data_IF_291710894622
#
_entry.id   IF_291710894622
#
_cell.length_a   1.000
_cell.length_b   1.000
_cell.length_c   1.000
_cell.angle_alpha   90.00
_cell.angle_beta   90.00
_cell.angle_gamma   90.00
#
_symmetry.space_group_name_H-M   'P 1'
#
loop_
_entity.id
_entity.type
_entity.pdbx_description
1 polymer ?
#
# COMPACT_ATOMS: atom_id res chain seq x y z
N UNK A 1 95.88 10.29 18.21
CA UNK A 1 96.41 8.41 17.87
C UNK A 1 94.69 8.38 16.79
N UNK A 2 94.70 7.97 15.73
CA UNK A 2 93.39 7.46 14.84
C UNK A 2 93.03 6.01 15.17
N UNK A 3 91.55 6.37 15.50
CA UNK A 3 91.15 4.46 15.65
C UNK A 3 89.79 4.87 15.23
N UNK A 4 89.62 3.40 13.70
CA UNK A 4 88.70 3.29 13.13
C UNK A 4 87.37 2.34 13.81
N UNK A 5 86.21 3.03 13.77
CA UNK A 5 85.24 1.91 13.96
C UNK A 5 84.29 1.24 12.53
N UNK A 6 83.91 0.03 12.49
CA UNK A 6 84.32 -0.70 11.09
C UNK A 6 82.46 -0.17 10.06
N UNK A 7 82.66 -0.59 9.13
CA UNK A 7 81.82 0.15 8.26
C UNK A 7 80.02 -1.26 8.42
N UNK A 8 80.05 -1.70 9.03
CA UNK A 8 79.10 -2.89 9.00
C UNK A 8 77.88 -2.42 9.14
N UNK A 9 77.22 -1.51 10.22
CA UNK A 9 76.14 -1.14 10.26
C UNK A 9 75.12 -0.32 9.59
N UNK A 10 76.39 -0.03 8.75
CA UNK A 10 75.32 0.58 7.39
C UNK A 10 75.03 -0.42 6.07
N UNK A 11 75.95 -1.33 6.23
CA UNK A 11 75.43 -2.51 5.22
C UNK A 11 74.37 -3.17 5.35
N UNK A 12 73.96 -3.08 6.35
CA UNK A 12 72.57 -4.03 6.89
C UNK A 12 71.52 -3.23 7.12
N UNK A 13 71.66 -1.92 7.13
CA UNK A 13 70.58 -0.87 6.72
C UNK A 13 70.01 -0.98 4.95
N UNK A 14 71.18 -0.56 4.26
CA UNK A 14 70.83 -0.95 2.99
C UNK A 14 70.03 -2.25 2.36
N UNK A 15 70.74 -3.32 3.17
CA UNK A 15 70.00 -4.19 2.73
C UNK A 15 68.54 -4.71 3.23
N UNK A 16 68.14 -4.72 4.55
CA UNK A 16 66.71 -4.36 5.12
C UNK A 16 65.81 -3.65 3.80
N UNK A 17 66.39 -2.51 3.12
CA UNK A 17 65.28 -1.70 2.14
C UNK A 17 65.62 -1.93 0.95
N UNK A 18 66.57 -2.86 0.48
CA UNK A 18 65.98 -3.23 -1.07
C UNK A 18 65.26 -4.51 -1.46
N UNK A 19 65.35 -5.56 0.28
CA UNK A 19 64.33 -6.38 0.00
C UNK A 19 62.84 -6.27 0.56
N UNK A 20 62.53 -4.92 0.71
CA UNK A 20 61.31 -4.48 1.41
C UNK A 20 60.46 -3.62 -0.27
N UNK A 21 61.32 -3.65 -1.22
CA UNK A 21 61.54 -2.86 -2.30
C UNK A 21 61.03 -3.97 -3.22
N UNK A 22 61.74 -5.07 -3.61
CA UNK A 22 61.68 -5.91 -4.45
C UNK A 22 60.70 -6.99 -4.31
N UNK A 23 60.06 -6.96 -3.35
CA UNK A 23 58.42 -7.86 -2.83
C UNK A 23 57.64 -6.82 -3.36
N UNK A 24 57.29 -5.70 -3.87
CA UNK A 24 56.01 -4.76 -3.92
C UNK A 24 55.86 -4.78 -5.74
N UNK A 25 57.07 -5.55 -6.25
CA UNK A 25 57.10 -4.97 -8.16
C UNK A 25 57.08 -6.33 -8.52
N UNK A 26 57.09 -7.06 -8.14
CA UNK A 26 56.79 -8.66 -8.75
C UNK A 26 55.26 -9.20 -8.59
N UNK A 27 54.19 -8.55 -8.37
CA UNK A 27 52.94 -8.81 -7.81
C UNK A 27 52.09 -7.83 -9.17
N UNK A 28 52.85 -7.00 -10.47
CA UNK A 28 51.84 -6.28 -10.72
C UNK A 28 52.14 -6.63 -12.69
N UNK A 29 53.33 -7.51 -12.93
CA UNK A 29 53.54 -7.86 -14.26
C UNK A 29 53.26 -9.36 -14.63
N UNK A 30 52.33 -9.99 -15.81
CA UNK A 30 52.69 -11.22 -16.27
C UNK A 30 52.03 -12.36 -15.37
N UNK A 31 50.97 -13.25 -16.05
CA UNK A 31 50.62 -13.36 -17.72
C UNK A 31 51.41 -15.18 -17.62
N UNK A 32 51.03 -15.97 -17.50
CA UNK A 32 50.02 -17.19 -17.97
C UNK A 32 50.94 -18.14 -18.64
N UNK A 33 50.71 -19.28 -17.99
CA UNK A 33 49.74 -20.76 -18.53
C UNK A 33 50.33 -21.91 -17.81
N UNK A 34 49.46 -22.60 -17.37
CA UNK A 34 48.01 -23.75 -17.83
C UNK A 34 47.64 -24.43 -17.18
N UNK A 35 46.29 -24.50 -16.52
CA UNK A 35 45.42 -25.48 -15.86
C UNK A 35 44.05 -25.11 -16.36
N UNK A 36 43.63 -26.11 -17.04
CA UNK A 36 42.48 -26.47 -17.42
C UNK A 36 41.06 -25.63 -16.52
N UNK A 37 40.63 -24.61 -16.31
CA UNK A 37 39.66 -24.11 -15.71
C UNK A 37 38.47 -24.88 -16.48
N UNK A 38 38.09 -25.76 -15.95
CA UNK A 38 36.95 -26.08 -16.32
C UNK A 38 35.98 -24.49 -15.90
N UNK A 39 34.88 -24.04 -17.39
CA UNK A 39 34.07 -22.80 -17.12
C UNK A 39 33.02 -23.87 -16.24
N UNK A 40 32.69 -23.46 -14.76
CA UNK A 40 31.57 -23.49 -14.13
C UNK A 40 30.50 -22.87 -14.94
N UNK A 41 29.22 -23.47 -15.48
CA UNK A 41 28.47 -23.00 -16.01
C UNK A 41 27.95 -21.80 -15.10
N UNK A 42 27.87 -20.70 -15.64
CA UNK A 42 27.46 -19.31 -14.75
C UNK A 42 26.50 -19.91 -13.35
N UNK A 43 26.48 -19.63 -12.61
CA UNK A 43 25.30 -19.88 -11.67
C UNK A 43 24.04 -18.87 -12.12
N UNK A 44 23.32 -19.38 -12.86
CA UNK A 44 21.94 -19.25 -13.02
C UNK A 44 21.27 -18.55 -11.95
N UNK A 45 21.66 -17.44 -11.14
CA UNK A 45 20.74 -17.33 -10.18
C UNK A 45 19.19 -17.47 -10.01
N UNK A 46 19.00 -19.18 -9.53
CA UNK A 46 17.76 -19.53 -9.77
C UNK A 46 17.22 -18.51 -8.62
N UNK A 47 16.20 -17.67 -8.97
CA UNK A 47 15.23 -17.46 -8.15
C UNK A 47 14.67 -18.23 -7.61
N UNK A 48 15.15 -18.11 -5.76
CA UNK A 48 14.97 -19.11 -5.08
C UNK A 48 13.35 -18.62 -4.61
N UNK A 49 12.32 -19.90 -5.10
CA UNK A 49 11.11 -19.72 -4.85
C UNK A 49 10.93 -19.40 -3.55
N UNK A 50 10.33 -18.55 -3.23
CA UNK A 50 9.78 -17.86 -1.68
C UNK A 50 9.44 -19.27 -1.21
N UNK A 51 9.63 -19.96 -0.10
CA UNK A 51 9.18 -20.83 1.11
C UNK A 51 8.37 -20.32 1.40
N UNK A 52 7.26 -20.55 1.70
CA UNK A 52 5.95 -19.80 2.73
C UNK A 52 5.62 -20.65 3.43
N UNK A 53 5.29 -20.65 4.81
CA UNK A 53 4.61 -21.01 6.08
C UNK A 53 3.52 -21.35 5.67
N UNK A 54 3.07 -22.61 5.11
CA UNK A 54 2.23 -23.19 4.61
C UNK A 54 0.57 -23.12 5.81
N UNK A 55 1.31 -23.11 7.01
CA UNK A 55 -0.25 -22.79 7.98
C UNK A 55 -0.43 -21.41 8.03
N UNK A 56 0.51 -20.56 8.22
CA UNK A 56 0.75 -19.25 7.75
C UNK A 56 -0.22 -18.38 6.23
N UNK A 57 -0.08 -19.21 5.45
CA UNK A 57 -1.07 -18.87 4.83
C UNK A 57 -2.49 -19.30 4.69
N UNK A 58 -1.97 -20.46 5.42
CA UNK A 58 -3.88 -21.11 5.43
C UNK A 58 -4.73 -20.16 6.46
N UNK A 59 -3.93 -19.60 7.53
CA UNK A 59 -4.71 -18.79 8.77
C UNK A 59 -5.00 -17.11 7.77
N UNK A 60 -4.32 -16.85 6.93
CA UNK A 60 -4.32 -15.73 6.75
C UNK A 60 -5.41 -15.17 5.45
N UNK A 61 -5.58 -16.49 4.72
CA UNK A 61 -6.91 -16.74 3.78
C UNK A 61 -8.06 -16.75 4.22
N UNK A 62 -8.46 -17.00 5.34
CA UNK A 62 -9.73 -17.06 6.34
C UNK A 62 -10.17 -16.05 6.54
N UNK A 63 -11.58 -15.42 6.33
CA UNK A 63 -11.77 -14.24 6.35
C UNK A 63 -13.09 -14.46 7.78
N UNK A 64 -12.31 -13.90 9.04
CA UNK A 64 -13.80 -14.51 9.93
C UNK A 64 -14.51 -13.85 9.81
N UNK A 65 -14.40 -12.73 9.39
CA UNK A 65 -15.98 -11.97 9.32
C UNK A 65 -16.85 -11.90 7.89
N UNK A 66 -16.36 -13.05 7.55
CA UNK A 66 -17.41 -13.51 6.08
C UNK A 66 -18.75 -13.27 5.94
N UNK A 67 -19.04 -14.47 6.95
CA UNK A 67 -20.67 -15.25 7.32
C UNK A 67 -21.22 -13.92 7.65
N UNK A 68 -20.75 -12.85 9.14
CA UNK A 68 -21.20 -11.35 9.51
C UNK A 68 -21.94 -10.81 7.95
N UNK A 69 -20.57 -10.18 7.39
CA UNK A 69 -20.72 -9.66 6.04
C UNK A 69 -21.85 -10.35 4.97
N UNK A 70 -21.80 -11.49 5.01
CA UNK A 70 -22.75 -11.85 3.70
C UNK A 70 -23.87 -12.07 4.21
N UNK A 71 -24.48 -12.32 5.40
CA UNK A 71 -25.43 -11.99 6.28
C UNK A 71 -26.32 -10.59 6.29
N UNK A 72 -25.73 -9.37 6.85
CA UNK A 72 -25.50 -7.95 6.35
C UNK A 72 -25.66 -7.86 4.68
N UNK A 73 -24.95 -8.05 3.70
CA UNK A 73 -25.35 -7.91 2.50
C UNK A 73 -26.46 -8.40 1.76
N UNK A 74 -27.30 -9.48 2.57
CA UNK A 74 -28.74 -10.06 1.90
C UNK A 74 -29.79 -9.49 2.55
N UNK A 75 -29.55 -8.75 3.71
CA UNK A 75 -30.22 -7.64 4.55
C UNK A 75 -30.65 -6.47 4.13
N UNK A 76 -29.36 -6.12 3.61
CA UNK A 76 -29.35 -4.67 2.52
C UNK A 76 -29.90 -4.95 1.07
N UNK A 77 -30.21 -5.95 1.06
CA UNK A 77 -30.17 -6.66 -0.84
C UNK A 77 -31.66 -6.81 0.04
N UNK A 78 -32.26 -6.74 0.86
CA UNK A 78 -34.06 -7.27 1.23
C UNK A 78 -34.18 -5.46 1.90
N UNK A 79 -33.57 -4.20 1.61
CA UNK A 79 -33.91 -3.04 1.77
C UNK A 79 -34.25 -3.23 3.82
N UNK A 80 -33.69 -4.12 4.29
CA UNK A 80 -33.75 -4.15 5.77
C UNK A 80 -32.26 -3.46 5.96
N UNK A 81 -32.61 -1.78 6.33
CA UNK A 81 -31.27 -1.39 6.74
C UNK A 81 -31.03 -1.44 8.55
N UNK A 82 -30.25 -2.06 8.82
CA UNK A 82 -30.01 -3.09 10.46
C UNK A 82 -29.75 -1.00 10.97
N UNK A 83 -29.92 -1.35 12.54
CA UNK A 83 -29.36 -0.34 13.48
C UNK A 83 -28.19 -0.37 13.86
N UNK A 84 -27.18 -1.27 13.10
CA UNK A 84 -25.75 -1.15 13.87
C UNK A 84 -24.98 -2.19 12.90
N UNK A 85 -24.23 -1.01 11.80
CA UNK A 85 -23.21 -1.44 10.76
C UNK A 85 -21.81 -1.94 12.00
N UNK A 86 -21.08 -2.74 11.16
CA UNK A 86 -20.08 -3.09 11.87
C UNK A 86 -19.37 -2.38 12.82
N UNK A 87 -19.43 -0.59 12.56
CA UNK A 87 -18.57 0.40 13.02
C UNK A 87 -18.81 0.90 13.66
N UNK A 88 -20.13 0.41 14.56
CA UNK A 88 -20.89 1.54 15.61
C UNK A 88 -21.54 2.81 15.73
N UNK A 89 -21.35 2.91 13.84
CA UNK A 89 -21.97 4.06 13.21
C UNK A 89 -23.40 3.63 13.01
N UNK A 90 -24.25 4.88 14.10
CA UNK A 90 -25.72 4.39 13.94
C UNK A 90 -26.07 5.23 12.76
N UNK A 91 -27.14 4.67 12.04
CA UNK A 91 -27.95 4.96 11.00
C UNK A 91 -29.18 5.75 11.43
N UNK A 92 -28.77 6.65 12.22
CA UNK A 92 -29.29 7.84 12.42
C UNK A 92 -29.44 8.89 11.52
N UNK A 93 -29.53 8.99 10.56
CA UNK A 93 -29.65 9.81 9.43
C UNK A 93 -30.98 9.99 8.54
N UNK A 94 -31.95 8.88 8.40
CA UNK A 94 -33.09 9.38 7.93
C UNK A 94 -33.37 8.55 8.81
N UNK A 95 -34.94 9.13 9.54
CA UNK A 95 -36.03 8.58 10.10
C UNK A 95 -36.53 7.33 9.49
N UNK A 96 -36.89 5.90 9.88
CA UNK A 96 -37.99 5.25 9.28
C UNK A 96 -39.37 5.58 8.17
N UNK A 97 -39.49 7.12 8.73
CA UNK A 97 -40.05 7.81 7.72
C UNK A 97 -39.73 8.65 6.65
N UNK A 98 -38.93 8.69 6.48
CA UNK A 98 -38.14 9.59 5.87
C UNK A 98 -37.42 8.52 4.55
N UNK A 99 -37.32 7.29 4.92
CA UNK A 99 -37.01 6.62 3.95
C UNK A 99 -38.31 6.14 3.18
N UNK A 100 -39.41 6.23 4.01
CA UNK A 100 -40.83 5.56 3.43
C UNK A 100 -41.14 6.77 2.62
N UNK A 101 -40.91 7.99 2.70
CA UNK A 101 -41.54 9.22 2.28
C UNK A 101 -40.79 9.12 0.18
N UNK A 102 -39.20 9.15 0.57
CA UNK A 102 -38.26 8.34 -0.62
C UNK A 102 -38.65 7.19 -1.13
N UNK A 103 -39.35 6.10 -0.78
CA UNK A 103 -39.77 4.84 -1.67
C UNK A 103 -40.29 5.58 -2.68
N UNK A 104 -41.54 6.39 -2.82
CA UNK A 104 -42.13 7.19 -3.64
C UNK A 104 -41.31 7.82 -4.94
N UNK A 105 -40.27 8.32 -5.01
CA UNK A 105 -39.71 8.97 -5.72
C UNK A 105 -39.39 8.16 -6.86
N UNK A 106 -39.37 9.18 -8.25
CA UNK A 106 -38.85 7.72 -9.34
C UNK A 106 -37.52 7.66 -9.38
N UNK A 107 -36.59 9.04 -8.60
CA UNK A 107 -35.45 9.10 -8.49
C UNK A 107 -34.83 8.31 -7.33
N UNK A 108 -35.69 7.89 -6.06
CA UNK A 108 -34.70 7.01 -5.10
C UNK A 108 -34.80 5.60 -5.91
N UNK A 109 -35.90 5.19 -6.72
CA UNK A 109 -36.32 3.96 -7.32
C UNK A 109 -35.30 3.60 -8.58
N UNK A 110 -34.32 4.80 -8.94
CA UNK A 110 -33.08 4.61 -10.10
C UNK A 110 -31.84 4.55 -9.11
N UNK A 111 -31.59 4.71 -7.47
CA UNK A 111 -30.90 4.73 -7.40
C UNK A 111 -30.70 3.26 -6.20
N UNK A 112 -31.83 3.12 -5.94
CA UNK A 112 -32.18 1.47 -5.66
C UNK A 112 -31.75 0.37 -6.24
N UNK A 113 -31.99 0.57 -7.51
CA UNK A 113 -31.81 -0.67 -8.64
C UNK A 113 -30.21 -0.50 -8.55
N UNK A 114 -29.81 0.90 -9.19
CA UNK A 114 -28.49 1.33 -8.92
C UNK A 114 -27.75 0.60 -7.71
N UNK A 115 -27.94 0.69 -6.51
CA UNK A 115 -27.39 0.02 -5.10
C UNK A 115 -27.31 -1.35 -5.32
N UNK A 116 -28.49 -1.93 -5.39
CA UNK A 116 -28.94 -3.77 -5.63
C UNK A 116 -27.52 -4.18 -6.38
N UNK A 117 -28.14 -3.47 -7.80
CA UNK A 117 -27.06 -4.24 -9.09
C UNK A 117 -25.48 -4.17 -8.61
N UNK A 118 -25.10 -2.63 -7.87
CA UNK A 118 -23.32 -2.81 -7.96
C UNK A 118 -23.30 -3.56 -6.47
N UNK A 119 -23.71 -3.49 -5.52
CA UNK A 119 -23.67 -3.98 -4.04
C UNK A 119 -23.13 -5.57 -4.70
N UNK A 120 -24.85 -6.23 -5.28
CA UNK A 120 -24.61 -7.79 -5.81
C UNK A 120 -23.79 -8.22 -6.61
N UNK A 121 -23.42 -7.42 -7.75
CA UNK A 121 -22.10 -7.89 -8.02
C UNK A 121 -20.97 -7.77 -7.60
N UNK A 122 -20.53 -6.43 -6.50
CA UNK A 122 -19.29 -6.24 -5.96
C UNK A 122 -19.34 -7.24 -4.81
N UNK A 123 -20.71 -7.96 -4.17
CA UNK A 123 -20.46 -9.37 -3.57
C UNK A 123 -20.42 -10.61 -3.94
N UNK A 124 -20.61 -10.77 -5.30
CA UNK A 124 -20.28 -12.13 -6.36
C UNK A 124 -18.79 -12.29 -6.71
N UNK A 125 -17.97 -11.06 -6.89
CA UNK A 125 -16.67 -10.54 -7.29
C UNK A 125 -16.11 -11.04 -6.25
N UNK A 126 -16.49 -10.88 -4.79
CA UNK A 126 -15.31 -11.11 -3.72
C UNK A 126 -15.18 -12.60 -3.99
N UNK A 127 -13.36 -12.72 -4.13
CA UNK A 127 -13.21 -13.50 -3.72
C UNK A 127 -11.41 -13.50 -4.35
N UNK A 128 -10.76 -14.45 -3.84
CA UNK A 128 -9.20 -14.28 -3.73
C UNK A 128 -9.17 -14.85 -5.63
N UNK A 129 -8.17 -14.02 -6.18
CA UNK A 129 -8.11 -14.16 -7.41
C UNK A 129 -6.32 -13.71 -7.29
N UNK A 130 -5.22 -14.58 -8.12
CA UNK A 130 -3.80 -13.91 -7.57
C UNK A 130 -3.82 -12.83 -9.16
N UNK A 131 -4.18 -12.81 -9.89
CA UNK A 131 -3.63 -11.82 -11.18
C UNK A 131 -4.57 -10.47 -10.96
N UNK A 132 -4.70 -10.34 -10.25
CA UNK A 132 -5.56 -9.06 -10.55
C UNK A 132 -4.86 -8.20 -10.17
N UNK A 133 -3.49 -8.08 -9.49
CA UNK A 133 -2.48 -7.15 -9.73
C UNK A 133 -2.23 -6.40 -11.01
N UNK A 134 -2.03 -7.31 -11.83
CA UNK A 134 -1.84 -6.97 -13.20
C UNK A 134 -3.12 -6.00 -14.11
N UNK A 135 -4.36 -7.04 -13.67
CA UNK A 135 -5.34 -6.00 -14.22
C UNK A 135 -6.09 -4.22 -13.53
N UNK A 136 -5.28 -4.35 -12.43
CA UNK A 136 -5.36 -2.73 -11.70
C UNK A 136 -5.00 -1.66 -13.41
N UNK A 137 -4.23 -2.00 -13.97
CA UNK A 137 -3.88 -1.19 -15.29
C UNK A 137 -5.46 -0.49 -15.59
N UNK A 138 -6.23 -1.71 -16.73
CA UNK A 138 -7.59 -1.77 -17.00
C UNK A 138 -8.17 -1.07 -15.66
N UNK A 139 -8.81 -1.58 -15.01
CA UNK A 139 -9.39 -1.23 -13.75
C UNK A 139 -9.53 0.15 -12.98
N UNK A 140 -8.11 0.76 -12.59
CA UNK A 140 -8.28 1.99 -12.07
C UNK A 140 -7.52 3.24 -13.03
N UNK A 141 -5.85 2.54 -13.80
CA UNK A 141 -5.35 3.40 -14.49
C UNK A 141 -6.09 4.17 -15.82
N UNK A 142 -6.49 3.00 -15.98
CA UNK A 142 -7.58 3.24 -18.15
C UNK A 142 -8.78 4.22 -17.52
N UNK A 143 -9.54 3.82 -16.66
CA UNK A 143 -10.34 5.64 -16.42
C UNK A 143 -9.76 6.51 -16.05
N UNK A 144 -8.68 6.64 -15.38
CA UNK A 144 -8.17 8.14 -14.90
C UNK A 144 -7.17 8.67 -16.17
N UNK A 145 -6.81 7.36 -16.86
CA UNK A 145 -6.26 8.38 -18.34
C UNK A 145 -6.89 8.68 -19.20
N UNK A 146 -8.21 8.36 -19.10
CA UNK A 146 -9.68 8.79 -19.79
C UNK A 146 -9.98 10.17 -19.58
N UNK A 147 -10.19 9.68 -17.97
CA UNK A 147 -10.73 11.39 -17.85
C UNK A 147 -9.37 12.74 -17.46
N UNK A 148 -8.38 12.48 -17.92
CA UNK A 148 -7.34 13.20 -18.11
C UNK A 148 -6.96 13.70 -19.64
N UNK A 149 -7.96 12.81 -20.62
CA UNK A 149 -7.74 13.15 -22.30
C UNK A 149 -6.15 12.13 -22.67
N UNK A 150 -5.97 11.17 -21.82
CA UNK A 150 -4.70 10.39 -22.30
C UNK A 150 -4.90 9.35 -23.28
N UNK A 151 -4.31 8.37 -23.89
CA UNK A 151 -4.60 7.75 -24.16
C UNK A 151 -4.31 6.66 -23.62
N UNK A 152 -5.42 5.56 -23.46
CA UNK A 152 -5.20 4.04 -22.28
C UNK A 152 -4.44 3.39 -22.69
N UNK A 153 -3.58 2.47 -22.02
CA UNK A 153 -2.09 1.58 -22.27
C UNK A 153 -1.85 0.83 -21.74
N UNK A 154 -1.53 -0.05 -21.47
CA UNK A 154 -1.20 -1.33 -20.91
C UNK A 154 -0.33 -1.58 -20.36
N UNK A 155 0.84 -0.08 -20.10
CA UNK A 155 1.77 -0.25 -20.07
C UNK A 155 1.80 1.03 -18.07
N UNK A 156 2.53 0.59 -17.52
CA UNK A 156 2.50 0.93 -16.25
C UNK A 156 2.41 2.49 -16.30
N UNK A 157 2.35 3.34 -15.11
CA UNK A 157 3.28 4.76 -14.87
C UNK A 157 4.82 4.55 -14.60
N UNK A 158 5.49 5.43 -15.27
CA UNK A 158 7.05 5.50 -15.00
C UNK A 158 7.57 5.63 -13.28
N UNK A 159 6.78 6.37 -12.92
CA UNK A 159 6.69 6.31 -11.00
C UNK A 159 5.25 7.24 -10.35
N UNK A 160 5.37 6.60 -9.63
CA UNK A 160 4.46 7.15 -8.13
C UNK A 160 4.43 7.41 -6.79
N UNK A 161 4.35 8.57 -6.57
CA UNK A 161 4.43 9.24 -4.95
C UNK A 161 3.29 8.63 -4.52
N UNK A 162 3.13 7.75 -3.40
CA UNK A 162 2.25 7.35 -2.33
C UNK A 162 2.56 8.16 -1.20
N UNK A 163 1.31 9.35 -0.79
CA UNK A 163 1.60 10.19 0.57
C UNK A 163 0.67 9.97 1.12
N UNK A 164 1.30 9.39 2.46
CA UNK A 164 0.84 9.01 3.43
C UNK A 164 0.54 10.36 4.81
N UNK A 165 -0.01 10.50 5.44
CA UNK A 165 -0.76 11.33 6.33
C UNK A 165 0.04 11.67 7.95
N UNK A 166 0.92 10.62 7.22
CA UNK A 166 1.79 10.68 9.25
C UNK A 166 2.59 12.44 9.43
N UNK A 167 2.87 12.51 10.05
CA UNK A 167 3.10 14.22 10.72
C UNK A 167 4.69 13.99 10.26
N UNK A 168 5.44 12.87 10.37
CA UNK A 168 7.28 12.73 10.00
C UNK A 168 6.68 13.43 9.03
N UNK A 169 6.13 13.64 7.95
CA UNK A 169 6.27 14.48 6.48
C UNK A 169 6.71 16.27 7.01
N UNK A 170 6.26 16.52 8.49
CA UNK A 170 6.76 17.91 8.88
C UNK A 170 8.54 17.85 9.20
N UNK A 171 9.23 16.59 8.95
CA UNK A 171 10.10 16.93 9.67
C UNK A 171 11.52 17.34 8.73
N UNK A 172 10.86 17.03 7.28
CA UNK A 172 11.76 17.53 5.96
C UNK A 172 11.15 18.08 4.50
N UNK A 173 11.39 18.62 3.77
CA UNK A 173 10.88 19.79 2.51
C UNK A 173 10.74 18.52 1.05
N UNK A 174 10.13 17.62 1.36
CA UNK A 174 9.56 16.24 0.29
C UNK A 174 9.20 16.59 -0.83
N UNK A 175 8.16 18.20 -0.55
CA UNK A 175 7.16 18.47 -1.72
C UNK A 175 7.90 18.56 -3.01
N UNK A 176 8.71 19.21 -3.41
CA UNK A 176 9.61 19.09 -4.76
C UNK A 176 9.24 18.09 -5.62
N UNK A 177 10.56 16.94 -4.60
CA UNK A 177 10.34 15.54 -4.48
C UNK A 177 9.51 15.11 -4.76
N UNK A 178 8.28 15.00 -4.12
CA UNK A 178 7.10 14.25 -4.40
C UNK A 178 6.17 15.17 -5.67
N UNK A 179 6.22 16.51 -6.04
CA UNK A 179 5.76 16.63 -7.02
C UNK A 179 6.60 16.33 -8.54
N UNK A 180 7.82 15.97 -8.49
CA UNK A 180 8.66 15.61 -9.45
C UNK A 180 8.19 14.08 -10.05
N UNK A 181 7.09 13.49 -9.55
CA UNK A 181 6.66 11.71 -9.83
C UNK A 181 5.85 12.49 -10.78
N UNK A 182 5.68 11.21 -11.99
CA UNK A 182 4.54 11.09 -13.14
C UNK A 182 3.11 11.24 -12.20
N UNK A 183 3.13 10.64 -11.25
CA UNK A 183 1.38 10.32 -10.36
C UNK A 183 1.80 10.57 -9.25
N UNK A 184 0.96 11.62 -8.19
CA UNK A 184 1.07 11.31 -6.78
C UNK A 184 -0.60 10.85 -6.17
N UNK A 185 -0.34 10.03 -5.67
CA UNK A 185 -1.41 9.22 -4.69
C UNK A 185 -1.79 9.77 -2.87
N UNK A 186 -2.76 10.95 -3.03
CA UNK A 186 -2.82 10.73 -1.76
C UNK A 186 -4.21 10.36 -0.86
N UNK A 187 -3.72 9.91 0.19
CA UNK A 187 -4.47 9.49 1.27
C UNK A 187 -5.60 10.29 1.93
N UNK A 188 -6.89 10.05 1.95
CA UNK A 188 -8.22 10.37 2.82
C UNK A 188 -8.48 12.14 2.08
N UNK A 189 -8.40 13.16 3.46
CA UNK A 189 -8.58 14.00 3.46
C UNK A 189 -7.40 14.97 3.71
N UNK A 190 -6.27 14.64 3.17
CA UNK A 190 -4.78 15.18 3.63
C UNK A 190 -4.79 16.83 3.25
N UNK A 191 -4.54 17.72 4.12
CA UNK A 191 -4.28 19.31 3.43
C UNK A 191 -3.58 19.71 2.65
N UNK A 192 -3.02 19.55 1.59
CA UNK A 192 -1.82 20.49 0.94
C UNK A 192 -1.61 21.79 1.52
N UNK A 193 -2.57 22.83 1.60
CA UNK A 193 -2.51 24.11 1.76
C UNK A 193 -1.70 24.20 2.91
N UNK A 194 -0.56 25.32 3.49
CA UNK A 194 0.09 25.12 4.33
C UNK A 194 1.60 24.36 4.20
N UNK A 195 1.53 23.04 3.52
CA UNK A 195 2.42 22.12 3.98
C UNK A 195 2.95 22.00 2.77
N UNK A 196 2.98 22.85 1.60
CA UNK A 196 3.21 22.49 0.42
C UNK A 196 4.62 22.22 -0.13
N UNK A 197 5.35 23.00 1.15
CA UNK A 197 7.23 22.23 1.23
C UNK A 197 7.33 20.98 1.47
N UNK A 198 6.61 20.05 2.47
CA UNK A 198 6.99 19.23 2.63
C UNK A 198 6.15 18.17 2.09
N UNK A 199 4.63 18.30 1.48
CA UNK A 199 3.54 17.17 0.70
C UNK A 199 3.69 17.61 -0.29
N UNK A 200 4.08 18.61 -1.00
CA UNK A 200 3.67 19.17 -2.52
C UNK A 200 2.38 19.29 -2.78
N UNK A 201 1.97 20.05 -4.18
CA UNK A 201 0.40 20.46 -4.31
C UNK A 201 0.06 19.51 -5.43
N UNK A 202 0.91 18.69 -6.31
CA UNK A 202 1.09 17.63 -6.89
C UNK A 202 -0.40 17.04 -6.65
N UNK A 203 -1.70 16.44 -7.50
CA UNK A 203 -2.99 15.31 -6.69
C UNK A 203 -3.05 15.08 -8.31
N UNK A 204 -2.70 13.67 -9.08
CA UNK A 204 -3.44 13.00 -9.75
C UNK A 204 -4.93 12.33 -9.68
N UNK A 205 -4.77 11.63 -8.11
CA UNK A 205 -5.83 10.99 -7.93
C UNK A 205 -5.89 10.60 -6.30
N UNK A 206 -6.89 10.71 -5.73
CA UNK A 206 -6.80 10.44 -3.94
C UNK A 206 -7.47 8.82 -3.83
N UNK A 207 -6.80 8.21 -2.89
CA UNK A 207 -7.06 7.22 -2.39
C UNK A 207 -8.00 7.42 -0.90
N UNK A 208 -9.41 7.62 -0.97
CA UNK A 208 -9.76 7.26 0.33
C UNK A 208 -10.92 5.64 1.15
N UNK A 209 -10.99 6.11 1.90
CA UNK A 209 -11.92 5.15 2.82
C UNK A 209 -13.48 5.58 2.16
N UNK A 210 -14.20 4.72 1.76
CA UNK A 210 -15.91 5.13 1.77
C UNK A 210 -16.18 5.79 3.34
N UNK A 211 -15.88 5.69 4.07
CA UNK A 211 -16.30 6.62 5.64
C UNK A 211 -16.32 8.20 4.98
N UNK A 212 -15.19 8.66 4.52
CA UNK A 212 -15.06 10.05 4.27
C UNK A 212 -15.98 10.17 2.90
N UNK A 213 -16.30 9.73 2.03
CA UNK A 213 -17.83 9.83 1.11
C UNK A 213 -19.00 9.77 1.48
N UNK A 214 -19.20 9.04 3.53
CA UNK A 214 -20.19 8.80 4.21
C UNK A 214 -20.48 9.97 4.58
N UNK A 215 -19.57 10.52 5.23
CA UNK A 215 -19.44 11.96 5.59
C UNK A 215 -20.04 13.05 4.47
N UNK A 216 -19.22 12.82 3.63
CA UNK A 216 -19.26 14.10 2.28
C UNK A 216 -20.89 14.08 1.93
N UNK A 217 -21.27 12.54 1.28
CA UNK A 217 -22.15 12.80 0.63
C UNK A 217 -24.09 12.87 1.59
N UNK A 218 -23.97 13.37 2.56
CA UNK A 218 -25.04 14.01 3.00
C UNK A 218 -24.74 15.00 2.95
N UNK A 219 -23.86 15.97 2.12
CA UNK A 219 -23.94 17.47 2.10
C UNK A 219 -24.42 17.70 0.92
N UNK A 220 -25.29 19.21 0.31
CA UNK A 220 -25.90 18.96 -0.84
C UNK A 220 -24.62 18.75 -2.02
N UNK A 221 -25.42 18.27 -3.18
CA UNK A 221 -25.00 18.14 -4.00
C UNK A 221 -23.17 16.81 -4.18
N UNK A 222 -23.59 16.06 -3.31
CA UNK A 222 -22.13 15.04 -2.65
C UNK A 222 -21.08 16.05 -2.98
N UNK A 223 -20.90 17.08 -2.46
CA UNK A 223 -19.73 17.91 -2.17
C UNK A 223 -18.30 16.64 -1.20
N UNK A 224 -17.63 16.19 -2.10
CA UNK A 224 -16.64 15.44 -1.72
C UNK A 224 -15.57 15.50 -2.25
N UNK A 225 -14.71 16.67 -2.70
CA UNK A 225 -13.38 16.83 -3.64
C UNK A 225 -12.17 17.44 -2.54
N UNK A 226 -11.60 16.32 -1.80
CA UNK A 226 -9.99 16.67 -0.95
C UNK A 226 -9.50 17.54 -1.28
N UNK A 227 -8.89 17.21 -2.71
CA UNK A 227 -8.56 17.73 -3.74
C UNK A 227 -8.62 18.79 -5.07
N UNK A 228 -9.67 18.59 -5.07
CA UNK A 228 -10.42 19.61 -6.40
C UNK A 228 -11.68 18.78 -7.03
N UNK A 229 -12.05 19.18 -7.83
CA UNK A 229 -13.42 18.69 -8.24
C UNK A 229 -12.99 17.81 -9.38
N UNK A 230 -12.02 17.94 -10.13
CA UNK A 230 -11.31 17.69 -11.58
C UNK A 230 -10.56 16.30 -11.08
N UNK A 231 -10.16 16.18 -9.60
CA UNK A 231 -9.10 15.12 -9.19
C UNK A 231 -10.45 13.72 -8.70
N UNK A 232 -9.51 12.87 -9.76
CA UNK A 232 -10.29 11.57 -9.09
C UNK A 232 -10.15 10.65 -8.39
N UNK A 233 -11.27 10.24 -7.80
CA UNK A 233 -11.11 9.33 -6.44
C UNK A 233 -11.13 8.08 -6.73
N UNK A 234 -10.56 7.38 -6.10
CA UNK A 234 -10.30 5.82 -5.45
C UNK A 234 -10.88 5.30 -4.29
N UNK A 235 -11.54 4.36 -4.11
CA UNK A 235 -12.59 4.30 -2.71
C UNK A 235 -12.71 2.76 -2.70
N UNK A 236 -11.96 2.55 -1.59
CA UNK A 236 -12.79 1.31 -0.79
C UNK A 236 -13.89 1.14 0.07
N UNK A 237 -14.40 0.33 0.24
CA UNK A 237 -16.20 0.04 0.78
C UNK A 237 -15.29 -0.94 1.98
N UNK A 238 -15.47 0.01 2.71
CA UNK A 238 -15.01 -0.64 4.67
C UNK A 238 -16.61 -1.43 4.98
N UNK A 239 -18.00 -0.78 4.24
CA UNK A 239 -19.22 -1.15 4.80
C UNK A 239 -20.13 -1.28 3.96
N UNK A 240 -20.62 -2.61 3.63
CA UNK A 240 -21.70 -2.62 2.44
C UNK A 240 -22.88 -1.45 2.50
N UNK A 241 -23.41 -0.58 3.62
CA UNK A 241 -24.49 0.24 3.27
C UNK A 241 -23.53 1.24 2.64
N UNK A 242 -22.21 1.69 2.54
CA UNK A 242 -21.63 3.29 1.69
C UNK A 242 -21.64 2.89 0.65
N UNK A 243 -22.22 1.89 -0.23
CA UNK A 243 -22.64 1.23 -1.97
C UNK A 243 -23.71 2.61 -2.42
N UNK A 244 -24.94 2.72 -1.05
CA UNK A 244 -25.57 3.54 -1.26
C UNK A 244 -25.31 5.43 -1.16
N UNK A 245 -24.27 5.35 -0.96
CA UNK A 245 -23.40 6.59 -0.71
C UNK A 245 -22.88 6.74 -2.20
N UNK A 246 -21.71 5.50 -2.47
CA UNK A 246 -21.74 5.79 -3.85
C UNK A 246 -22.46 5.95 -4.93
N UNK A 247 -23.74 5.27 -5.06
CA UNK A 247 -24.90 5.29 -6.32
C UNK A 247 -24.85 6.76 -6.19
N UNK A 248 -25.56 7.39 -4.86
CA UNK A 248 -25.96 8.54 -5.02
C UNK A 248 -24.86 9.47 -5.49
N UNK A 249 -23.89 9.56 -5.15
CA UNK A 249 -22.36 10.17 -5.06
C UNK A 249 -22.19 10.54 -6.01
N UNK A 250 -22.05 9.15 -6.54
CA UNK A 250 -21.04 8.67 -8.44
C UNK A 250 -22.00 10.25 -9.54
N UNK A 251 -22.45 9.89 -9.64
CA UNK A 251 -23.52 11.07 -10.86
C UNK A 251 -23.21 12.33 -10.48
N UNK A 252 -23.06 12.62 -9.32
CA UNK A 252 -22.59 14.09 -8.92
C UNK A 252 -21.21 14.97 -9.35
N UNK A 253 -20.17 13.57 -9.41
CA UNK A 253 -18.77 13.58 -9.36
C UNK A 253 -18.48 14.35 -10.46
N UNK A 254 -17.66 15.49 -11.26
CA UNK A 254 -17.27 16.12 -12.58
C UNK A 254 -16.10 14.74 -12.70
N UNK A 255 -15.39 14.53 -11.52
CA UNK A 255 -14.18 13.64 -12.27
C UNK A 255 -14.59 12.04 -11.61
N UNK A 256 -14.16 11.14 -11.64
CA UNK A 256 -14.25 9.60 -11.46
C UNK A 256 -14.48 9.22 -10.21
N UNK A 257 -15.35 8.74 -10.04
CA UNK A 257 -15.51 7.91 -8.37
C UNK A 257 -15.36 6.23 -8.79
N UNK A 258 -14.08 5.98 -8.67
CA UNK A 258 -13.72 4.59 -8.62
C UNK A 258 -13.92 3.61 -7.64
N UNK A 259 -14.84 2.49 -7.29
CA UNK A 259 -14.73 1.90 -6.43
C UNK A 259 -13.50 0.39 -6.62
N UNK A 260 -12.58 -0.18 -5.90
CA UNK A 260 -11.27 -1.20 -6.14
C UNK A 260 -12.68 -2.18 -6.02
N UNK A 261 -11.73 -3.03 -6.83
CA UNK A 261 -12.25 -4.40 -7.28
C UNK A 261 -12.20 -5.10 -5.73
N UNK A 262 -13.33 -5.88 -5.99
CA UNK A 262 -13.11 -6.64 -4.29
C UNK A 262 -11.95 -7.99 -4.26
N UNK A 263 -11.52 -8.25 -5.67
CA UNK A 263 -10.70 -9.21 -5.51
C UNK A 263 -9.32 -8.87 -4.82
N UNK A 264 -9.05 -7.17 -5.51
CA UNK A 264 -7.65 -6.72 -5.06
C UNK A 264 -8.10 -6.37 -3.25
N UNK A 265 -9.40 -6.28 -3.00
CA UNK A 265 -9.18 -5.81 -1.42
C UNK A 265 -9.35 -7.57 -0.66
N UNK A 266 -9.59 -8.35 -1.24
CA UNK A 266 -9.38 -9.68 -0.58
C UNK A 266 -8.01 -10.29 -0.85
N UNK A 267 -7.04 -9.76 -1.67
CA UNK A 267 -5.55 -9.68 -2.03
C UNK A 267 -4.75 -9.09 -0.83
N UNK A 268 -5.88 -7.58 -0.65
CA UNK A 268 -5.04 -6.78 0.70
C UNK A 268 -4.98 -7.50 2.17
N UNK A 269 -6.30 -8.16 2.05
CA UNK A 269 -6.77 -8.47 3.31
C UNK A 269 -5.75 -9.90 3.51
N UNK A 270 -5.48 -10.62 2.94
CA UNK A 270 -4.60 -11.98 3.06
C UNK A 270 -3.34 -11.55 3.12
N UNK A 271 -2.59 -10.65 2.39
CA UNK A 271 -1.21 -10.03 2.76
C UNK A 271 -1.31 -9.30 4.35
N UNK A 272 -2.40 -8.48 4.37
CA UNK A 272 -1.70 -7.81 5.89
C UNK A 272 -2.04 -8.88 7.02
N UNK A 273 -3.03 -9.67 6.62
CA UNK A 273 -3.26 -10.49 7.82
C UNK A 273 -2.04 -11.71 8.18
N UNK A 274 -1.86 -11.90 6.98
CA UNK A 274 -0.32 -13.40 6.53
C UNK A 274 0.79 -12.17 7.61
N UNK A 275 1.23 -10.93 7.45
CA UNK A 275 2.21 -9.66 8.09
C UNK A 275 1.79 -10.30 9.93
N UNK A 276 0.70 -9.79 9.92
CA UNK A 276 0.12 -9.81 11.25
C UNK A 276 0.19 -10.92 12.41
N UNK A 277 -0.27 -12.21 11.79
CA UNK A 277 -0.10 -13.89 12.04
C UNK A 277 1.29 -14.02 12.24
N UNK A 278 2.53 -13.93 11.77
CA UNK A 278 3.48 -14.05 11.70
C UNK A 278 4.17 -13.29 12.75
N UNK A 279 4.32 -11.88 13.06
CA UNK A 279 4.35 -11.16 14.01
C UNK A 279 3.79 -11.67 15.35
N UNK A 280 2.36 -11.80 15.32
CA UNK A 280 1.74 -12.57 16.19
C UNK A 280 2.58 -13.83 17.60
N UNK A 281 2.60 -14.55 16.17
CA UNK A 281 3.22 -15.60 16.62
C UNK A 281 5.08 -15.65 17.05
N UNK A 282 5.57 -14.67 16.48
CA UNK A 282 6.85 -14.49 16.61
C UNK A 282 7.55 -13.84 18.16
N UNK A 283 6.27 -13.02 18.50
CA UNK A 283 6.40 -11.68 19.50
C UNK A 283 5.70 -12.59 20.88
N UNK A 284 4.70 -13.27 20.17
CA UNK A 284 3.65 -14.19 21.28
C UNK A 284 4.12 -15.27 22.06
N UNK A 285 4.96 -16.22 20.87
CA UNK A 285 5.20 -17.32 21.37
C UNK A 285 3.54 -18.05 21.25
N UNK A 286 2.38 -17.46 21.10
CA UNK A 286 0.80 -17.89 21.23
C UNK A 286 0.76 -18.94 20.01
N UNK A 287 -0.19 -19.98 19.91
CA UNK A 287 -0.78 -20.67 18.65
C UNK A 287 -1.60 -19.58 18.04
N UNK A 288 -1.99 -19.94 16.70
CA UNK A 288 -2.57 -19.05 15.73
C UNK A 288 -4.12 -18.79 15.82
N UNK A 289 -4.50 -19.67 16.32
CA UNK A 289 -5.99 -20.00 16.95
C UNK A 289 -6.88 -18.63 17.97
N UNK A 290 -5.64 -18.16 18.54
CA UNK A 290 -5.62 -16.77 19.47
C UNK A 290 -5.85 -15.60 18.83
N UNK A 291 -5.14 -15.78 17.88
CA UNK A 291 -4.82 -14.38 16.91
C UNK A 291 -5.80 -13.33 16.59
N UNK A 292 -7.37 -14.24 16.82
CA UNK A 292 -8.62 -13.45 16.47
C UNK A 292 -8.69 -12.89 17.33
N UNK A 293 -8.82 -13.97 18.55
CA UNK A 293 -9.36 -12.90 19.92
C UNK A 293 -8.68 -12.03 20.40
N UNK A 294 -6.68 -11.53 19.83
CA UNK A 294 -6.22 -10.69 20.31
C UNK A 294 -6.54 -9.34 19.38
N UNK A 295 -6.81 -9.49 18.37
CA UNK A 295 -6.91 -8.55 16.87
C UNK A 295 -8.17 -8.23 15.94
N UNK A 296 -8.89 -8.67 16.96
CA UNK A 296 -10.64 -8.36 16.63
C UNK A 296 -10.85 -8.61 15.73
N UNK A 297 -10.19 -10.27 15.13
CA UNK A 297 -10.39 -10.87 14.08
C UNK A 297 -11.54 -10.62 12.76
N UNK A 298 -12.79 -10.46 13.35
CA UNK A 298 -13.90 -10.33 12.66
C UNK A 298 -13.92 -8.79 12.09
N UNK A 299 -13.35 -8.16 12.41
CA UNK A 299 -13.09 -6.46 12.34
C UNK A 299 -12.18 -5.91 11.93
N UNK A 300 -10.57 -6.81 11.98
CA UNK A 300 -9.51 -6.54 11.28
C UNK A 300 -9.87 -6.09 9.66
N UNK A 301 -8.87 -5.59 9.38
CA UNK A 301 -8.54 -4.95 8.34
C UNK A 301 -7.66 -3.89 7.62
N UNK A 302 -6.92 -3.90 6.30
CA UNK A 302 -6.18 -3.19 6.14
C UNK A 302 -6.69 -1.36 6.17
N UNK A 303 -5.55 -1.00 6.72
CA UNK A 303 -5.25 0.63 6.47
C UNK A 303 -5.38 1.18 5.11
N UNK A 304 -6.05 2.55 5.04
CA UNK A 304 -6.33 2.79 3.48
C UNK A 304 -5.30 3.22 2.83
N UNK A 305 -3.79 3.59 3.56
CA UNK A 305 -2.12 3.35 2.95
C UNK A 305 -2.23 2.52 2.35
N UNK A 306 -2.31 0.79 3.25
CA UNK A 306 -1.66 -0.54 2.90
C UNK A 306 -2.20 -0.45 1.53
N UNK A 307 -3.37 -0.33 0.97
CA UNK A 307 -4.23 -0.61 -0.11
C UNK A 307 -3.49 0.48 -1.43
N UNK A 308 -3.46 1.76 -0.69
CA UNK A 308 -3.32 2.94 -1.87
C UNK A 308 -1.32 2.33 -2.34
N UNK A 309 -0.54 2.03 -1.18
CA UNK A 309 0.64 1.16 -1.92
C UNK A 309 0.41 0.15 -2.59
N UNK A 310 -0.21 -0.65 -2.06
CA UNK A 310 -0.84 -1.95 -3.42
C UNK A 310 -0.79 -1.06 -4.69
N UNK A 311 -2.13 -0.75 -4.89
CA UNK A 311 -2.73 -0.04 -6.10
C UNK A 311 -1.46 0.69 -6.82
N UNK A 312 -0.27 1.45 -5.80
CA UNK A 312 0.44 1.75 -7.01
C UNK A 312 1.66 0.61 -7.97
N UNK A 313 1.77 -0.08 -6.38
CA UNK A 313 2.25 -1.22 -6.92
C UNK A 313 2.00 -2.24 -8.39
N UNK A 314 0.91 -2.17 -8.51
CA UNK A 314 -0.16 -2.81 -9.71
C UNK A 314 0.32 -1.86 -10.79
N UNK A 315 0.54 -0.08 -10.14
CA UNK A 315 -0.27 0.71 -11.84
C UNK A 315 1.35 1.22 -11.87
N UNK A 316 2.21 1.10 -11.51
CA UNK A 316 3.68 1.93 -11.70
C UNK A 316 5.09 0.99 -11.59
N UNK A 317 6.04 1.76 -12.15
CA UNK A 317 7.53 0.89 -12.73
C UNK A 317 8.06 1.30 -11.39
N UNK A 318 8.06 2.54 -10.77
CA UNK A 318 8.49 2.97 -9.66
C UNK A 318 7.13 3.46 -8.62
N UNK A 319 7.93 3.30 -7.08
CA UNK A 319 6.53 3.53 -6.30
C UNK A 319 7.80 4.31 -4.88
N UNK A 320 7.16 5.12 -4.72
CA UNK A 320 8.00 6.14 -3.64
C UNK A 320 7.04 6.67 -2.43
N UNK A 321 7.27 5.76 -0.99
CA UNK A 321 6.00 5.86 -0.39
C UNK A 321 6.60 6.92 0.80
N UNK A 322 5.63 7.73 1.08
CA UNK A 322 5.96 9.17 1.91
C UNK A 322 5.22 9.30 3.56
N UNK A 323 5.74 9.28 4.18
CA UNK A 323 4.83 9.63 5.48
C UNK A 323 4.05 8.42 5.92
N UNK A 324 4.96 7.23 5.72
CA UNK A 324 4.30 5.83 6.36
C UNK A 324 5.45 5.62 7.39
N UNK A 325 4.80 5.42 8.82
CA UNK A 325 5.50 5.03 9.72
C UNK A 325 5.27 6.08 11.07
N UNK A 326 6.11 6.00 12.32
CA UNK A 326 5.66 6.69 13.55
C UNK A 326 7.33 7.47 13.73
N UNK A 327 6.80 8.43 14.57
CA UNK A 327 8.20 8.88 15.33
C UNK A 327 7.56 9.94 16.46
N UNK A 328 8.18 9.40 17.70
CA UNK A 328 7.67 9.32 19.10
C UNK A 328 7.51 11.29 19.11
N UNK A 329 8.45 11.75 18.20
CA UNK A 329 8.24 13.33 18.46
C UNK A 329 6.96 13.68 17.12
N UNK A 330 6.20 13.12 16.47
CA UNK A 330 5.57 13.18 15.24
C UNK A 330 3.92 13.19 15.75
N UNK A 331 3.00 13.95 14.95
CA UNK A 331 1.62 13.96 15.19
C UNK A 331 1.07 12.60 14.32
N UNK A 332 -0.03 11.57 14.45
CA UNK A 332 -0.71 10.70 13.84
C UNK A 332 -0.68 11.28 12.17
N UNK A 333 -1.55 12.73 12.37
CA UNK A 333 -1.66 13.31 11.21
C UNK A 333 -0.95 15.18 10.73
N UNK A 334 -0.17 14.93 9.82
CA UNK A 334 0.94 16.14 9.52
C UNK A 334 -0.78 17.71 9.71
N UNK A 335 -1.57 17.55 9.36
CA UNK A 335 -2.51 18.58 9.31
C UNK A 335 -3.91 18.00 10.20
N UNK A 336 -4.21 17.32 10.96
CA UNK A 336 -5.12 17.40 11.64
C UNK A 336 -4.90 16.91 13.69
N UNK A 337 -5.53 17.32 14.74
CA UNK A 337 -4.46 17.52 15.81
C UNK A 337 -4.93 15.72 16.52
N UNK A 338 -5.18 14.82 15.89
CA UNK A 338 -4.75 13.26 16.06
C UNK A 338 -3.55 12.97 16.61
N UNK A 339 -3.19 12.64 17.68
CA UNK A 339 -1.74 12.07 17.70
C UNK A 339 -1.67 10.32 18.26
N UNK A 340 -3.01 9.80 17.87
CA UNK A 340 -2.76 8.36 18.09
C UNK A 340 -3.34 7.85 16.99
N UNK A 341 -3.03 6.41 16.36
CA UNK A 341 -3.41 5.38 15.56
C UNK A 341 -4.55 4.36 15.68
N UNK A 342 -4.76 4.23 15.07
CA UNK A 342 -6.53 3.33 15.41
C UNK A 342 -5.87 2.06 15.39
N UNK A 343 -6.97 1.73 16.42
CA UNK A 343 -6.29 -0.03 17.43
C UNK A 343 -6.48 -0.71 16.17
N UNK A 344 -7.72 -0.68 14.99
CA UNK A 344 -8.24 -1.49 14.16
C UNK A 344 -7.18 -2.19 12.80
N UNK A 345 -6.16 -1.19 12.93
CA UNK A 345 -5.31 -1.56 11.84
C UNK A 345 -3.54 -1.86 12.58
N UNK A 346 -3.15 -3.58 12.38
CA UNK A 346 -2.35 -3.79 12.52
C UNK A 346 -0.92 -2.99 11.70
N UNK A 347 -0.56 -1.91 12.38
CA UNK A 347 0.39 -0.60 11.33
C UNK A 347 1.54 -1.44 10.81
N UNK A 348 2.33 -2.59 12.86
CA UNK A 348 3.82 -2.60 12.35
C UNK A 348 4.06 -3.93 11.36
N UNK A 349 2.42 -4.82 11.15
CA UNK A 349 2.62 -5.56 10.05
C UNK A 349 2.49 -5.00 9.13
N UNK A 350 1.53 -3.38 8.48
CA UNK A 350 1.65 -3.05 7.66
C UNK A 350 3.57 -2.29 7.13
N UNK A 351 4.14 -2.30 8.30
CA UNK A 351 5.30 -1.63 8.53
C UNK A 351 6.47 -2.68 7.62
N UNK A 352 6.07 -3.80 8.03
CA UNK A 352 7.11 -5.22 7.88
C UNK A 352 6.82 -5.50 6.57
N UNK A 353 5.17 -5.02 5.92
CA UNK A 353 5.12 -5.10 4.35
C UNK A 353 5.99 -3.71 3.54
N UNK A 354 5.92 -2.85 3.83
CA UNK A 354 6.16 -1.69 3.27
C UNK A 354 8.07 -2.15 3.30
N UNK A 355 8.88 -2.74 4.33
CA UNK A 355 9.80 -3.17 4.21
C UNK A 355 10.72 -4.47 3.37
N UNK A 356 9.41 -5.48 3.22
CA UNK A 356 9.54 -6.15 2.29
C UNK A 356 9.08 -6.19 0.89
N UNK A 357 8.39 -4.83 0.54
CA UNK A 357 8.46 -4.34 -0.85
C UNK A 357 9.91 -3.40 -1.24
N UNK A 358 10.51 -3.20 -0.55
CA UNK A 358 11.58 -2.35 -0.71
C UNK A 358 12.62 -3.52 -1.12
N UNK A 359 12.79 -4.48 0.00
CA UNK A 359 14.28 -5.23 0.48
C UNK A 359 13.85 -6.41 -0.39
N UNK A 360 12.74 -7.17 0.13
CA UNK A 360 12.87 -8.64 -0.71
C UNK A 360 10.74 -8.65 -1.09
N UNK A 361 10.52 -8.18 -1.79
CA UNK A 361 9.37 -7.93 -2.80
C UNK A 361 9.08 -9.46 -2.82
N UNK A 362 9.72 -10.53 -3.28
CA UNK A 362 9.11 -11.75 -3.67
C UNK A 362 8.46 -12.74 -2.22
N UNK A 363 9.27 -12.02 -1.19
CA UNK A 363 8.35 -12.38 0.67
C UNK A 363 7.02 -12.31 0.31
N UNK A 364 6.67 -11.27 -0.11
CA UNK A 364 5.04 -11.19 -0.06
C UNK A 364 4.58 -12.46 -0.46
N UNK A 365 3.47 -12.56 0.45
CA UNK A 365 2.60 -13.88 -0.32
C UNK A 365 1.05 -13.24 -0.91
N UNK A 366 0.56 -14.56 -1.93
CA UNK A 366 -0.68 -14.33 -2.16
C UNK A 366 0.01 -13.48 -3.82
N UNK A 367 0.75 -12.97 -4.13
CA UNK A 367 0.93 -12.65 -5.12
C UNK A 367 1.60 -13.46 -6.17
N UNK A 368 1.07 -13.71 -7.80
CA UNK A 368 1.95 -14.60 -8.57
C UNK A 368 3.58 -14.19 -9.05
N UNK A 369 3.85 -15.43 -8.89
CA UNK A 369 5.37 -15.55 -9.12
C UNK A 369 5.47 -14.85 -10.41
N UNK A 370 4.71 -14.57 -11.37
CA UNK A 370 5.37 -14.12 -12.86
C UNK A 370 4.34 -12.09 -12.55
N UNK A 371 4.41 -11.79 -11.12
CA UNK A 371 4.18 -10.53 -11.29
C UNK A 371 5.45 -10.12 -10.83
N UNK A 372 6.04 -9.11 -12.14
CA UNK A 372 7.00 -7.94 -11.78
C UNK A 372 6.30 -7.17 -10.77
N UNK A 373 7.08 -7.01 -10.05
CA UNK A 373 7.63 -5.86 -8.76
C UNK A 373 8.07 -4.51 -9.08
N UNK A 374 7.68 -3.77 -9.04
CA UNK A 374 7.98 -2.29 -8.98
C UNK A 374 9.48 -2.04 -8.43
N UNK A 375 10.35 -1.05 -8.30
CA UNK A 375 11.12 -0.76 -7.47
C UNK A 375 10.22 0.29 -6.17
N UNK A 376 10.22 0.01 -4.89
CA UNK A 376 9.76 0.81 -4.04
C UNK A 376 11.15 1.56 -3.11
N UNK A 377 10.55 2.35 -2.73
CA UNK A 377 11.54 3.77 -1.68
C UNK A 377 10.87 3.74 -0.48
N UNK A 378 10.92 3.58 0.70
CA UNK A 378 10.29 4.51 1.48
C UNK A 378 11.03 5.98 1.66
N UNK A 379 9.78 6.89 2.46
CA UNK A 379 10.67 8.44 2.76
C UNK A 379 10.08 8.46 3.98
N UNK A 380 10.92 8.37 5.37
CA UNK A 380 10.33 8.88 6.43
C UNK A 380 10.97 10.20 6.90
#
# INVERSE_FOLDING_TARGET
MKSSAPPLLSILLLIIFSLTLSSKILVRRGGGFSSIEVEEPSLVLRNKVPVFNSTLLKYAAIDVGEAQAKHEIEELLKGRFGSRGRYGYSVKARTSKGVLAMLRSPQFHRNWLDFRRVLHDWSRKKRYQPEIMDELIGLVKGPIDRHNGLVVSERRYGSCAVVGNSGILMQKEYGELIDGHEIVIRLNNARTERYERNVGVKTNFSFINSNILHLCGRRQGCFCHPYGANVPMVIYICQPTHFLDYTVCNSSHNAPLIVTDPRFDVLCARIVKYYSLKRFVEETRKPLDEWCSVHDGSMFHYSSGLQAVMLAVGICDKVSIFGFGKSASARHHYHTNQKAELKLHDYEAEYDLYHDLVNNPQAIPFITGTFKFPTAMVYQ
#
